data_IF_436744995107
#
_entry.id   IF_436744995107
#
_cell.length_a   1.000
_cell.length_b   1.000
_cell.length_c   1.000
_cell.angle_alpha   90.00
_cell.angle_beta   90.00
_cell.angle_gamma   90.00
#
_symmetry.space_group_name_H-M   'P 1'
#
loop_
_entity.id
_entity.type
_entity.pdbx_description
1 polymer ?
#
# COMPACT_ATOMS: atom_id res chain seq x y z
N UNK A 1 -9.69 16.55 1.74
CA UNK A 1 -8.15 16.60 2.70
C UNK A 1 -7.54 15.26 2.84
N UNK A 2 -6.09 14.91 2.40
CA UNK A 2 -5.83 13.72 2.47
C UNK A 2 -5.11 13.57 3.81
N UNK A 3 -5.24 12.58 4.75
CA UNK A 3 -4.56 12.29 6.20
C UNK A 3 -4.06 11.27 5.85
N UNK A 4 -3.03 10.68 6.87
CA UNK A 4 -1.97 9.72 6.97
C UNK A 4 -2.05 9.56 8.38
N UNK A 5 -2.25 8.40 9.16
CA UNK A 5 -1.76 8.05 10.04
C UNK A 5 -0.65 6.63 10.06
N UNK A 6 0.30 6.21 11.29
CA UNK A 6 0.75 5.40 10.82
C UNK A 6 1.25 4.94 12.48
N UNK A 7 0.92 3.33 12.88
CA UNK A 7 1.10 2.71 13.58
C UNK A 7 2.11 1.04 13.59
N UNK A 8 3.16 1.45 14.49
CA UNK A 8 4.52 0.67 14.05
C UNK A 8 4.33 -0.79 15.57
N UNK A 9 2.98 -0.49 16.06
CA UNK A 9 2.75 -1.41 17.55
C UNK A 9 2.46 -2.85 17.31
N UNK A 10 2.11 -3.09 16.26
CA UNK A 10 1.64 -4.78 15.65
C UNK A 10 2.75 -5.30 15.05
N UNK A 11 2.54 -6.33 14.77
CA UNK A 11 3.32 -7.60 14.59
C UNK A 11 3.61 -7.22 13.26
N UNK A 12 3.12 -6.12 12.23
CA UNK A 12 3.19 -5.25 11.20
C UNK A 12 3.12 -3.77 11.30
N UNK A 13 3.86 -3.44 10.18
CA UNK A 13 3.63 -1.99 9.89
C UNK A 13 2.42 -1.52 9.45
N UNK A 14 1.68 -0.98 10.16
CA UNK A 14 0.18 -0.20 9.32
C UNK A 14 0.57 1.39 9.56
N UNK A 15 -0.25 1.36 7.90
CA UNK A 15 -0.28 2.73 6.96
C UNK A 15 -1.65 3.14 6.98
N UNK A 16 -2.41 3.86 7.14
CA UNK A 16 -3.63 4.51 7.24
C UNK A 16 -3.72 5.65 6.48
N UNK A 17 -4.42 5.80 4.94
CA UNK A 17 -4.87 7.04 4.44
C UNK A 17 -6.44 7.44 4.27
N UNK A 18 -6.73 8.42 4.11
CA UNK A 18 -7.49 9.20 3.89
C UNK A 18 -7.87 10.16 3.25
N UNK A 19 -9.28 10.35 2.46
CA UNK A 19 -9.61 11.66 1.65
C UNK A 19 -9.26 10.69 0.03
N UNK A 20 -9.87 12.19 -0.62
CA UNK A 20 -9.67 12.61 -1.87
C UNK A 20 -8.15 12.03 -2.34
N UNK A 21 -7.32 11.55 -3.48
CA UNK A 21 -6.20 11.42 -3.61
C UNK A 21 -5.38 11.47 -5.32
N UNK A 22 -4.90 12.23 -5.48
CA UNK A 22 -4.15 11.75 -6.69
C UNK A 22 -2.74 11.36 -6.88
N UNK A 23 -2.05 11.28 -7.61
CA UNK A 23 -1.29 10.48 -7.55
C UNK A 23 0.60 10.83 -7.13
N UNK A 24 0.54 11.43 -6.90
CA UNK A 24 1.36 13.07 -5.66
C UNK A 24 1.10 12.20 -4.19
N UNK A 25 -0.32 12.22 -3.97
CA UNK A 25 -0.16 12.13 -2.49
C UNK A 25 -0.42 10.47 -2.19
N UNK A 26 -0.50 9.61 -3.36
CA UNK A 26 -0.01 8.34 -3.02
C UNK A 26 1.53 8.00 -3.24
N UNK A 27 1.79 8.29 -3.97
CA UNK A 27 3.34 8.06 -4.22
C UNK A 27 4.30 8.70 -2.89
N UNK A 28 3.73 9.93 -2.57
CA UNK A 28 4.50 10.62 -1.23
C UNK A 28 3.67 9.89 0.01
N UNK A 29 2.63 9.37 0.26
CA UNK A 29 2.37 7.90 1.10
C UNK A 29 3.13 6.75 1.29
N UNK A 30 3.10 6.30 0.21
CA UNK A 30 3.96 4.96 -0.36
C UNK A 30 5.42 5.70 0.34
N UNK A 31 6.19 6.37 0.04
CA UNK A 31 7.65 7.03 0.26
C UNK A 31 7.82 7.04 2.05
N UNK A 32 6.80 7.63 2.34
CA UNK A 32 6.59 8.12 3.63
C UNK A 32 6.39 6.91 4.80
N UNK A 33 5.83 5.81 4.48
CA UNK A 33 5.17 4.65 4.99
C UNK A 33 6.85 3.53 4.24
N UNK A 34 7.09 3.38 4.01
CA UNK A 34 8.54 2.91 3.63
C UNK A 34 9.04 3.23 4.39
N UNK A 35 10.04 4.41 4.03
CA UNK A 35 10.88 5.14 5.29
C UNK A 35 10.55 4.46 6.67
N UNK A 36 9.69 4.60 7.28
CA UNK A 36 8.90 4.64 8.10
C UNK A 36 9.45 3.06 9.25
N UNK A 37 9.07 2.40 7.83
CA UNK A 37 9.07 0.78 8.12
C UNK A 37 10.20 0.08 8.31
N UNK A 38 11.35 0.83 7.53
CA UNK A 38 12.51 0.48 7.31
C UNK A 38 13.45 1.25 8.74
N UNK A 39 13.26 2.11 9.08
CA UNK A 39 13.48 2.83 9.98
C UNK A 39 13.34 1.90 11.75
N UNK A 40 12.10 1.20 11.53
CA UNK A 40 11.75 0.49 12.26
C UNK A 40 11.98 -0.93 12.20
N UNK A 41 12.81 -1.72 11.64
CA UNK A 41 13.07 -2.95 10.89
C UNK A 41 11.74 -3.58 10.70
N UNK A 42 10.87 -3.27 9.88
CA UNK A 42 9.80 -3.68 9.80
C UNK A 42 9.95 -3.95 8.45
N UNK A 43 9.22 -5.89 8.35
CA UNK A 43 10.10 -6.22 6.95
C UNK A 43 8.26 -6.26 5.82
N UNK A 44 7.18 -6.22 6.54
CA UNK A 44 6.29 -6.57 6.49
C UNK A 44 4.82 -5.35 6.73
N UNK A 45 4.19 -5.05 5.99
CA UNK A 45 3.45 -3.72 5.90
C UNK A 45 1.90 -3.83 5.46
N UNK A 46 1.23 -3.05 6.14
CA UNK A 46 -0.32 -3.25 5.51
C UNK A 46 -1.13 -1.80 5.63
N UNK A 47 -1.28 -1.38 4.01
CA UNK A 47 -1.11 -0.16 3.24
C UNK A 47 -3.23 -0.13 3.55
N UNK A 48 -4.04 0.87 4.74
CA UNK A 48 -4.73 0.97 4.44
C UNK A 48 -5.56 2.54 3.95
N UNK A 49 -6.50 1.67 2.49
CA UNK A 49 -6.61 2.84 1.87
C UNK A 49 -8.30 2.26 1.83
N UNK A 50 -8.92 1.68 2.49
CA UNK A 50 -10.52 1.63 2.43
C UNK A 50 -11.13 3.46 2.62
N UNK A 51 -10.61 4.06 3.10
CA UNK A 51 -11.33 5.71 2.63
C UNK A 51 -10.55 6.63 2.20
N UNK A 52 -9.61 5.88 1.38
CA UNK A 52 -9.10 6.98 0.24
C UNK A 52 -9.84 6.68 -1.05
N UNK A 53 -10.27 8.14 -1.52
CA UNK A 53 -11.50 8.50 -2.78
C UNK A 53 -10.13 8.19 -4.00
N UNK A 54 -9.48 7.75 -5.05
CA UNK A 54 -8.32 7.93 -5.31
C UNK A 54 -8.37 8.74 -6.93
N UNK A 55 -8.21 9.42 -7.84
CA UNK A 55 -8.14 10.54 -8.82
C UNK A 55 -7.12 10.08 -9.56
N UNK A 56 -7.41 8.56 -10.32
CA UNK A 56 -6.55 8.33 -10.94
C UNK A 56 -6.61 8.08 -12.84
N UNK A 57 -5.82 8.68 -13.40
CA UNK A 57 -5.94 7.71 -14.59
C UNK A 57 -5.33 6.73 -14.95
N UNK A 58 -5.85 5.89 -16.03
CA UNK A 58 -4.95 4.24 -15.89
C UNK A 58 -3.73 4.40 -16.20
N UNK A 59 -3.31 5.30 -16.64
CA UNK A 59 -1.44 5.36 -17.13
C UNK A 59 -1.19 5.70 -15.49
N UNK A 60 -1.91 6.34 -14.67
CA UNK A 60 -1.39 6.62 -13.38
C UNK A 60 -1.27 5.71 -12.39
N UNK A 61 -2.18 4.81 -12.69
CA UNK A 61 -2.33 3.13 -11.59
C UNK A 61 -1.24 2.60 -12.34
N UNK A 62 -0.87 2.66 -13.51
CA UNK A 62 0.90 2.39 -13.79
C UNK A 62 2.07 2.23 -13.25
N UNK A 63 1.76 4.18 -13.14
CA UNK A 63 2.95 4.86 -12.63
C UNK A 63 3.10 5.10 -11.34
N UNK A 64 1.98 4.45 -10.63
CA UNK A 64 1.63 3.96 -9.22
C UNK A 64 2.34 2.99 -8.75
N UNK A 65 1.59 2.14 -9.15
CA UNK A 65 2.40 0.14 -9.31
C UNK A 65 4.24 0.12 -9.35
N UNK A 66 4.35 1.19 -10.53
CA UNK A 66 6.27 1.05 -10.47
C UNK A 66 6.67 1.53 -9.37
N UNK A 67 5.99 2.87 -8.99
CA UNK A 67 7.13 4.21 -7.63
C UNK A 67 6.35 3.09 -6.66
N UNK A 68 5.66 2.09 -6.39
CA UNK A 68 5.39 1.47 -4.72
C UNK A 68 6.29 0.22 -5.20
N UNK A 69 6.54 -0.10 -6.22
CA UNK A 69 7.35 -1.46 -6.17
C UNK A 69 8.69 -0.70 -5.92
N UNK A 70 9.19 0.67 -6.12
CA UNK A 70 10.52 0.96 -5.76
C UNK A 70 10.89 1.39 -4.34
N UNK A 71 9.68 2.02 -4.57
CA UNK A 71 9.43 2.26 -2.89
C UNK A 71 9.17 1.12 -1.24
N UNK A 72 8.75 -0.14 -2.06
CA UNK A 72 8.61 -1.03 -1.04
C UNK A 72 9.62 -1.86 -1.21
N UNK A 73 10.78 -2.13 -2.30
CA UNK A 73 11.62 -2.40 -2.32
C UNK A 73 12.33 -3.56 -1.16
N UNK A 74 12.41 -2.95 -0.17
CA UNK A 74 13.27 -3.10 0.83
C UNK A 74 12.05 -4.68 1.92
N UNK A 75 11.16 -4.20 1.71
CA UNK A 75 10.38 -4.72 2.57
C UNK A 75 9.58 -6.30 1.91
N UNK A 76 9.07 -7.59 3.02
CA UNK A 76 8.99 -8.58 2.20
C UNK A 76 8.11 -8.88 1.73
N UNK A 77 6.59 -8.45 2.36
CA UNK A 77 5.12 -8.36 2.15
C UNK A 77 4.56 -7.24 2.22
N UNK A 78 3.77 -6.62 1.03
CA UNK A 78 3.15 -5.50 1.30
C UNK A 78 1.77 -6.03 0.69
N UNK A 79 0.84 -5.71 1.91
CA UNK A 79 -0.66 -6.12 1.61
C UNK A 79 -1.59 -4.49 1.48
N UNK A 80 -2.19 -4.39 0.78
CA UNK A 80 -2.70 -3.03 0.35
C UNK A 80 -4.29 -3.54 0.55
N UNK A 81 -5.75 -2.76 1.48
CA UNK A 81 -6.56 -3.00 1.41
C UNK A 81 -7.50 -1.38 0.85
N UNK A 82 -8.47 -2.10 -0.13
CA UNK A 82 -9.00 -0.99 -0.73
C UNK A 82 -10.69 -1.60 -0.72
N UNK A 83 -11.19 -0.48 -1.11
CA UNK A 83 -12.88 -0.89 -1.24
C UNK A 83 -12.94 -1.49 -2.29
N UNK A 84 -14.20 -2.57 -2.47
CA UNK A 84 -14.09 -3.76 -3.22
C UNK A 84 -14.26 -2.73 -4.85
N UNK A 85 -14.85 -2.04 -4.84
CA UNK A 85 -15.14 -1.26 -6.18
C UNK A 85 -14.26 -0.56 -6.63
N UNK A 86 -13.03 -0.69 -5.66
CA UNK A 86 -11.45 -0.06 -6.56
C UNK A 86 -10.47 -1.03 -6.49
N UNK A 87 -10.60 -2.46 -6.21
CA UNK A 87 -10.03 -3.73 -6.50
C UNK A 87 -9.76 -4.05 -8.16
N UNK A 88 -9.50 -2.97 -8.77
CA UNK A 88 -8.94 -3.53 -10.33
C UNK A 88 -7.82 -3.97 -10.91
N UNK A 89 -6.99 -3.89 -9.76
CA UNK A 89 -5.84 -4.83 -10.16
C UNK A 89 -4.29 -4.27 -11.32
N UNK A 90 -4.58 -2.84 -11.51
CA UNK A 90 -4.12 -2.40 -12.45
C UNK A 90 -2.42 -2.05 -11.67
N UNK A 91 -2.69 -1.56 -10.60
CA UNK A 91 -1.40 -1.37 -9.74
C UNK A 91 -0.94 -2.27 -9.02
N UNK A 92 -1.39 -3.15 -8.30
CA UNK A 92 -0.62 -4.35 -8.18
C UNK A 92 0.07 -5.27 -8.98
N UNK A 93 -0.73 -5.31 -10.44
CA UNK A 93 -0.51 -6.44 -11.03
C UNK A 93 1.37 -5.08 -12.14
N UNK A 94 1.34 -3.80 -11.44
CA UNK A 94 2.06 -3.30 -12.26
C UNK A 94 3.38 -3.51 -10.95
N UNK A 95 3.01 -3.45 -10.00
CA UNK A 95 3.91 -3.83 -8.51
C UNK A 95 4.48 -4.76 -9.02
N UNK A 96 4.02 -5.93 -9.11
CA UNK A 96 4.60 -7.42 -9.54
C UNK A 96 5.18 -7.94 -10.10
N UNK A 97 4.77 -6.71 -11.31
CA UNK A 97 5.72 -7.26 -12.78
C UNK A 97 6.74 -6.47 -12.45
N UNK A 98 6.90 -5.57 -11.09
CA UNK A 98 8.59 -5.08 -10.88
C UNK A 98 9.24 -5.61 -10.42
N UNK A 99 8.96 -6.80 -9.51
CA UNK A 99 9.30 -7.59 -8.52
C UNK A 99 8.59 -7.94 -7.17
N UNK A 100 7.84 -6.61 -6.77
CA UNK A 100 7.50 -6.59 -5.26
C UNK A 100 6.02 -7.77 -5.29
N UNK A 101 6.44 -8.10 -3.75
CA UNK A 101 5.23 -9.02 -3.44
C UNK A 101 4.29 -8.33 -2.55
N UNK A 102 3.58 -7.88 -2.98
CA UNK A 102 2.28 -7.08 -3.10
C UNK A 102 1.30 -7.86 -3.15
N UNK A 103 0.03 -7.78 -2.52
CA UNK A 103 -1.38 -8.51 -2.69
C UNK A 103 -2.11 -7.38 -2.43
N UNK A 104 -3.29 -7.28 -2.84
CA UNK A 104 -4.51 -6.15 -2.83
C UNK A 104 -5.75 -7.07 -2.30
N UNK A 105 -6.32 -6.72 -0.86
CA UNK A 105 -6.99 -7.23 -0.36
C UNK A 105 -9.21 -6.28 -0.24
N UNK A 106 -9.50 -6.69 0.12
CA UNK A 106 -10.90 -5.80 0.14
C UNK A 106 -11.26 -5.97 2.25
N UNK A 107 -10.85 -6.85 2.83
CA UNK A 107 -10.90 -6.81 4.08
C UNK A 107 -10.08 -7.10 4.87
N UNK A 108 -9.67 -6.19 5.46
CA UNK A 108 -8.52 -6.16 6.75
C UNK A 108 -8.56 -7.21 7.31
N UNK A 109 -9.56 -8.27 7.35
CA UNK A 109 -8.87 -9.61 8.50
C UNK A 109 -8.58 -10.95 7.17
N UNK A 110 -8.44 -10.93 5.87
CA UNK A 110 -7.55 -11.10 4.65
C UNK A 110 -6.06 -11.38 5.05
N UNK A 111 -6.18 -9.62 4.98
CA UNK A 111 -4.75 -9.12 4.49
C UNK A 111 -3.95 -9.29 5.85
N UNK A 112 -4.53 -9.18 6.87
CA UNK A 112 -3.78 -9.14 8.45
C UNK A 112 -3.40 -10.91 8.11
N UNK A 113 -4.40 -11.84 7.88
CA UNK A 113 -4.29 -13.48 7.86
C UNK A 113 -3.11 -13.37 6.92
N UNK A 114 -2.85 -12.87 5.30
CA UNK A 114 -1.69 -13.22 4.63
C UNK A 114 -0.56 -12.55 5.56
N UNK A 115 -0.55 -11.44 5.71
CA UNK A 115 0.60 -10.81 6.40
C UNK A 115 1.57 -11.55 7.59
N UNK A 116 0.76 -12.74 8.17
CA UNK A 116 0.83 -13.11 9.57
C UNK A 116 1.00 -14.61 9.42
N UNK A 117 1.16 -14.78 7.80
CA UNK A 117 1.39 -16.09 7.55
C UNK A 117 3.33 -16.50 6.92
N UNK A 118 3.25 -17.99 6.88
CA UNK A 118 4.31 -18.39 7.24
C UNK A 118 4.75 -18.70 5.44
#
# INVERSE_FOLDING_TARGET
>A
MFTVSIDDAGPYFLAVASGKAQLGHLCGFADLSSRVAVAKGCKRVLIDLLAVEPHLSFTEHLQLGAHVATAFAPLDRVATVVPANEKKGTSEKAAQKHGLHLRTFTSLEEADAWLLST
#
